data_IF_831675587627
#
_entry.id   IF_831675587627
#
_cell.length_a   1.000
_cell.length_b   1.000
_cell.length_c   1.000
_cell.angle_alpha   90.00
_cell.angle_beta   90.00
_cell.angle_gamma   90.00
#
_symmetry.space_group_name_H-M   'P 1'
#
loop_
_entity.id
_entity.type
_entity.pdbx_description
1 polymer ?
#
# COMPACT_ATOMS: atom_id res chain seq x y z
N UNK A 1 12.74 15.21 9.38
CA UNK A 1 11.48 15.06 8.98
C UNK A 1 10.53 14.04 10.23
N UNK A 2 11.27 13.30 10.52
CA UNK A 2 10.29 11.84 11.39
C UNK A 2 9.61 12.61 12.54
N UNK A 3 10.32 13.83 13.42
CA UNK A 3 9.94 14.28 14.62
C UNK A 3 8.44 14.97 14.25
N UNK A 4 8.52 15.75 12.81
CA UNK A 4 6.80 16.24 12.46
C UNK A 4 5.86 15.46 12.34
N UNK A 5 6.60 14.47 11.52
CA UNK A 5 5.86 13.54 11.00
C UNK A 5 4.88 12.60 12.15
N UNK A 6 5.44 12.73 13.50
CA UNK A 6 5.20 12.04 14.82
C UNK A 6 4.32 13.12 14.91
N UNK A 7 4.58 14.50 15.28
CA UNK A 7 3.82 15.07 15.79
C UNK A 7 2.60 15.37 15.12
N UNK A 8 3.06 15.32 13.63
CA UNK A 8 1.32 15.63 12.97
C UNK A 8 0.38 13.78 13.22
N UNK A 9 1.20 12.97 13.02
CA UNK A 9 0.44 11.65 13.69
C UNK A 9 -0.49 11.81 15.04
N UNK A 10 0.16 12.22 15.78
CA UNK A 10 -0.29 12.62 17.17
C UNK A 10 -1.77 13.79 16.76
N UNK A 11 -1.37 14.79 16.82
CA UNK A 11 -2.66 15.58 16.32
C UNK A 11 -3.63 15.51 15.43
N UNK A 12 -2.96 14.54 14.87
CA UNK A 12 -4.58 13.50 13.61
C UNK A 12 -5.00 12.60 14.22
N UNK A 13 -4.57 11.58 15.33
CA UNK A 13 -4.91 11.12 16.43
C UNK A 13 -5.72 11.92 17.04
N UNK A 14 -5.53 12.42 17.30
CA UNK A 14 -6.03 13.23 18.71
C UNK A 14 -7.54 13.72 18.27
N UNK A 15 -7.80 14.38 16.91
CA UNK A 15 -8.66 14.55 16.19
C UNK A 15 -9.98 13.23 15.56
N UNK A 16 -8.90 12.32 15.35
CA UNK A 16 -10.03 10.98 15.17
C UNK A 16 -10.44 11.37 16.13
N UNK A 17 -10.12 10.36 17.43
CA UNK A 17 -10.72 10.49 18.71
C UNK A 17 -11.87 10.73 18.83
N UNK A 18 -12.03 12.21 18.34
CA UNK A 18 -13.06 12.59 18.69
C UNK A 18 -14.33 12.35 17.57
N UNK A 19 -13.95 11.90 16.13
CA UNK A 19 -15.24 11.56 15.26
C UNK A 19 -15.73 10.01 15.74
N UNK A 20 -17.33 10.33 16.40
CA UNK A 20 -17.64 8.93 17.23
C UNK A 20 -17.82 8.08 15.73
N UNK A 21 -18.26 8.36 14.39
CA UNK A 21 -18.22 7.29 13.33
C UNK A 21 -17.03 6.78 12.72
N UNK A 22 -15.81 7.65 13.18
CA UNK A 22 -14.34 6.89 12.87
C UNK A 22 -14.56 5.46 14.22
N UNK A 23 -14.27 6.33 15.64
CA UNK A 23 -14.08 5.41 16.52
C UNK A 23 -15.06 4.12 16.61
N UNK A 24 -16.34 4.08 16.11
CA UNK A 24 -17.34 3.11 16.06
C UNK A 24 -16.56 1.74 15.02
N UNK A 25 -16.46 2.85 14.04
CA UNK A 25 -15.83 1.87 12.76
C UNK A 25 -14.65 1.12 12.90
N UNK A 26 -13.72 1.93 13.58
CA UNK A 26 -12.52 1.24 14.62
C UNK A 26 -12.57 0.14 15.68
N UNK A 27 -13.52 0.31 16.48
CA UNK A 27 -13.84 -0.92 17.01
C UNK A 27 -14.76 -1.63 16.96
N UNK A 28 -15.00 -1.53 15.61
CA UNK A 28 -16.01 -2.88 14.66
C UNK A 28 -14.43 -3.27 13.78
N UNK A 29 -13.13 -2.41 13.19
CA UNK A 29 -11.89 -2.93 12.62
C UNK A 29 -11.16 -3.80 13.53
N UNK A 30 -11.32 -3.32 14.98
CA UNK A 30 -10.25 -4.29 15.79
C UNK A 30 -11.02 -5.62 16.03
N UNK A 31 -12.41 -6.03 15.81
CA UNK A 31 -13.06 -7.47 15.34
C UNK A 31 -12.41 -7.80 14.04
N UNK A 32 -12.23 -7.41 12.83
CA UNK A 32 -12.06 -7.78 11.99
C UNK A 32 -12.44 -6.62 10.45
N UNK A 33 -11.58 -6.97 9.68
CA UNK A 33 -11.37 -6.26 8.46
C UNK A 33 -12.30 -6.15 7.42
N UNK A 34 -13.39 -5.37 6.82
CA UNK A 34 -14.30 -5.66 6.16
C UNK A 34 -14.37 -4.43 4.73
N UNK A 35 -13.16 -4.10 4.10
CA UNK A 35 -12.96 -3.54 2.79
C UNK A 35 -13.84 -3.70 2.03
N UNK A 36 -14.63 -2.85 1.41
CA UNK A 36 -15.70 -2.87 -0.10
C UNK A 36 -14.72 -2.48 -0.90
N UNK A 37 -13.53 -2.26 -1.14
CA UNK A 37 -12.76 -2.33 -2.32
C UNK A 37 -11.60 -2.79 -2.72
N UNK A 38 -11.36 -3.28 -3.59
CA UNK A 38 -9.68 -3.38 -3.96
C UNK A 38 -9.75 -2.14 -4.76
N UNK A 39 -8.70 -1.06 -3.95
CA UNK A 39 -8.04 -0.18 -4.83
C UNK A 39 -6.58 -0.33 -5.41
N UNK A 40 -6.37 -0.24 -6.65
CA UNK A 40 -5.01 -0.26 -7.30
C UNK A 40 -4.80 0.61 -7.61
N UNK A 41 -3.61 1.08 -7.32
CA UNK A 41 -3.28 3.17 -7.65
C UNK A 41 -1.76 2.97 -8.09
N UNK A 42 -1.26 3.97 -8.75
CA UNK A 42 0.22 3.94 -8.95
C UNK A 42 1.22 4.92 -7.55
N UNK A 43 1.83 4.54 -7.69
CA UNK A 43 3.03 4.87 -5.99
C UNK A 43 3.15 6.12 -6.00
N UNK A 44 3.21 6.89 -6.90
CA UNK A 44 3.26 8.61 -6.69
C UNK A 44 1.92 8.93 -6.61
N UNK A 45 0.43 7.88 -6.56
CA UNK A 45 -0.90 9.34 -6.19
C UNK A 45 -1.58 8.50 -5.31
N UNK A 46 -1.20 6.80 -4.68
CA UNK A 46 -1.92 6.06 -4.30
C UNK A 46 -2.45 6.29 -2.48
N UNK A 47 -2.08 7.16 -2.21
CA UNK A 47 -2.41 8.03 -0.25
C UNK A 47 -3.27 9.16 -1.03
N UNK A 48 -3.17 9.62 -2.25
CA UNK A 48 -4.24 10.52 -2.30
C UNK A 48 -5.90 10.18 -2.85
N UNK A 49 -5.60 8.67 -3.18
CA UNK A 49 -6.98 8.23 -3.80
C UNK A 49 -8.41 7.51 -3.14
N UNK A 50 -7.72 7.67 -1.32
CA UNK A 50 -8.99 8.00 -0.37
C UNK A 50 -9.74 8.70 -0.56
N UNK A 51 -9.21 9.99 -0.16
CA UNK A 51 -9.42 11.53 -0.43
C UNK A 51 -9.99 11.64 -1.57
N UNK A 52 -9.56 11.27 -2.48
CA UNK A 52 -10.17 11.68 -4.12
C UNK A 52 -12.13 10.85 -4.03
N UNK A 53 -11.98 9.77 -4.01
CA UNK A 53 -13.37 9.16 -3.88
C UNK A 53 -14.02 9.75 -2.31
N UNK A 54 -13.38 10.54 -1.46
CA UNK A 54 -14.41 11.11 -0.71
C UNK A 54 -14.41 9.41 0.44
N UNK A 55 -13.86 7.87 -0.02
CA UNK A 55 -13.69 7.03 1.01
C UNK A 55 -13.13 7.38 2.17
N UNK A 56 -13.03 6.25 3.46
CA UNK A 56 -12.70 6.44 4.70
C UNK A 56 -11.37 5.05 5.13
N UNK A 57 -11.30 5.54 6.25
CA UNK A 57 -10.08 4.32 6.32
C UNK A 57 -11.20 3.56 6.87
N UNK A 58 -10.89 1.95 6.24
CA UNK A 58 -11.39 0.78 6.13
C UNK A 58 -12.34 0.61 5.07
N UNK A 59 -12.27 1.53 4.19
CA UNK A 59 -13.15 1.40 3.19
C UNK A 59 -12.54 0.42 2.00
N UNK A 60 -11.27 0.62 1.82
CA UNK A 60 -10.66 -0.29 0.84
C UNK A 60 -9.32 -0.45 1.50
N UNK A 61 -9.11 -1.91 0.79
CA UNK A 61 -7.94 -2.83 0.40
C UNK A 61 -7.14 -2.35 -0.28
N UNK A 62 -5.57 -1.86 -0.19
CA UNK A 62 -4.98 -1.16 -1.58
C UNK A 62 -4.16 -2.23 -1.93
N UNK A 63 -4.29 -2.19 -3.59
CA UNK A 63 -2.79 -2.89 -4.05
C UNK A 63 -1.89 -1.79 -4.69
N UNK A 64 -1.20 -1.67 -5.37
CA UNK A 64 -0.08 -1.07 -5.87
C UNK A 64 0.10 -1.36 -7.18
N UNK A 65 0.85 -0.30 -8.34
CA UNK A 65 1.55 -0.27 -9.82
C UNK A 65 2.25 0.65 -9.61
N UNK A 66 2.79 0.49 -10.71
CA UNK A 66 4.22 1.63 -11.11
C UNK A 66 3.61 2.65 -11.72
N UNK A 67 3.79 3.70 -11.71
CA UNK A 67 3.53 5.11 -12.04
C UNK A 67 4.06 4.78 -13.99
N UNK A 68 2.99 5.25 -14.92
CA UNK A 68 2.90 5.26 -16.28
C UNK A 68 3.16 3.86 -16.81
N UNK A 69 2.76 2.27 -16.07
CA UNK A 69 3.68 1.07 -16.29
C UNK A 69 2.14 0.25 -16.01
N UNK A 70 1.77 -0.19 -16.94
CA UNK A 70 1.18 -1.59 -17.11
C UNK A 70 0.72 -2.38 -15.59
N UNK A 71 -0.69 -2.38 -15.01
CA UNK A 71 -0.33 -3.41 -13.90
C UNK A 71 0.34 -5.13 -14.57
N UNK A 72 0.90 -5.75 -14.22
CA UNK A 72 1.52 -6.99 -14.96
C UNK A 72 0.23 -7.61 -14.62
N UNK A 73 0.24 -8.88 -15.40
CA UNK A 73 -0.56 -10.34 -15.11
C UNK A 73 -0.33 -10.64 -13.55
N UNK A 74 -0.94 -11.90 -13.18
CA UNK A 74 -0.85 -11.90 -11.45
C UNK A 74 0.85 -13.02 -11.77
N UNK A 75 1.21 -13.50 -11.91
CA UNK A 75 2.41 -14.54 -12.24
C UNK A 75 3.40 -13.49 -11.78
N UNK A 76 3.25 -12.29 -12.71
CA UNK A 76 4.33 -11.32 -12.67
C UNK A 76 4.20 -9.72 -11.67
N UNK A 77 3.29 -10.04 -11.02
CA UNK A 77 3.30 -9.33 -9.62
C UNK A 77 2.73 -9.72 -8.79
N UNK A 78 3.32 -10.80 -8.06
CA UNK A 78 3.07 -11.64 -6.64
C UNK A 78 2.42 -10.51 -5.59
N UNK A 79 3.56 -9.42 -5.92
CA UNK A 79 3.94 -8.80 -4.26
C UNK A 79 2.79 -7.39 -4.18
N UNK A 80 2.55 -6.59 -5.42
CA UNK A 80 2.55 -5.51 -5.53
C UNK A 80 0.83 -5.69 -5.76
N UNK A 81 0.13 -6.84 -6.42
CA UNK A 81 -0.98 -6.80 -7.29
C UNK A 81 -1.74 -8.18 -6.68
N UNK A 82 -1.06 -9.22 -6.90
CA UNK A 82 -1.49 -10.99 -6.65
C UNK A 82 -1.57 -10.75 -5.10
N UNK A 83 -1.09 -10.59 -4.44
CA UNK A 83 -0.79 -10.86 -3.19
C UNK A 83 -1.57 -10.03 -2.22
N UNK A 84 -2.40 -8.61 -2.77
CA UNK A 84 -3.49 -7.85 -1.85
C UNK A 84 -4.84 -8.54 -2.48
N UNK A 85 -4.93 -8.80 -3.75
CA UNK A 85 -6.09 -9.58 -4.59
C UNK A 85 -6.32 -10.75 -3.93
N UNK A 86 -5.76 -11.70 -4.03
CA UNK A 86 -5.86 -12.88 -3.10
C UNK A 86 -6.10 -13.19 -1.26
N UNK A 87 -5.52 -11.79 -0.88
CA UNK A 87 -5.94 -11.58 0.33
C UNK A 87 -7.46 -11.00 0.94
N UNK A 88 -7.51 -9.96 -0.38
CA UNK A 88 -9.01 -8.89 -0.65
C UNK A 88 -10.37 -10.37 -0.73
N UNK A 89 -10.14 -11.60 -1.37
CA UNK A 89 -11.25 -12.66 -1.73
C UNK A 89 -11.45 -12.83 -0.19
N UNK A 90 -10.83 -12.78 1.09
CA UNK A 90 -11.55 -13.65 2.20
C UNK A 90 -12.39 -12.54 2.87
N UNK A 91 -13.03 -10.95 2.06
CA UNK A 91 -13.53 -10.43 3.14
C UNK A 91 -14.85 -10.43 2.59
N UNK A 92 -15.83 -10.20 3.66
CA UNK A 92 -17.18 -10.34 3.82
C UNK A 92 -18.09 -10.01 2.52
N UNK A 93 -17.60 -7.93 2.35
CA UNK A 93 -18.31 -7.18 1.59
C UNK A 93 -17.20 -6.72 0.55
N UNK A 94 -17.59 -7.05 -0.87
CA UNK A 94 -16.82 -6.70 -1.96
C UNK A 94 -17.60 -6.15 -3.13
N UNK A 95 -17.44 -4.66 -3.34
CA UNK A 95 -18.20 -3.95 -4.22
C UNK A 95 -17.62 -3.70 -5.42
N UNK A 96 -16.08 -3.82 -5.50
CA UNK A 96 -15.43 -3.66 -6.70
C UNK A 96 -14.24 -3.98 -6.94
N UNK A 97 -13.34 -3.92 -7.61
CA UNK A 97 -11.66 -3.41 -7.71
C UNK A 97 -11.91 -1.91 -8.48
N UNK A 98 -11.35 -0.91 -7.79
CA UNK A 98 -10.96 0.44 -8.23
C UNK A 98 -9.60 0.28 -9.42
N UNK A 99 -9.51 1.05 -10.39
CA UNK A 99 -8.26 1.36 -11.01
C UNK A 99 -8.08 2.78 -11.30
N UNK A 100 -6.68 3.63 -10.59
CA UNK A 100 -6.68 4.91 -10.96
C UNK A 100 -5.59 4.98 -11.97
N UNK A 101 -5.56 6.32 -13.42
CA UNK A 101 -4.74 6.20 -14.08
C UNK A 101 -4.53 7.58 -13.96
N UNK A 102 -3.33 8.16 -14.18
CA UNK A 102 -3.17 9.99 -14.85
C UNK A 102 -3.96 9.52 -15.77
N UNK A 103 -4.17 11.29 -15.75
CA UNK A 103 -5.08 11.96 -16.78
C UNK A 103 -4.39 11.89 -18.45
N UNK A 104 -3.03 11.72 -18.46
CA UNK A 104 -2.26 11.27 -19.41
C UNK A 104 -1.63 10.04 -19.54
N UNK A 105 -2.20 9.34 -19.48
CA UNK A 105 -1.57 7.38 -19.37
C UNK A 105 -2.75 7.85 -20.57
N UNK A 106 -1.32 6.20 -21.31
CA UNK A 106 -1.94 5.33 -22.52
C UNK A 106 -2.71 4.48 -22.52
N UNK A 107 -3.77 4.73 -23.02
CA UNK A 107 -5.16 3.23 -23.09
C UNK A 107 -4.24 2.32 -23.33
N UNK A 108 -3.16 2.39 -24.19
CA UNK A 108 -2.19 0.26 -24.07
C UNK A 108 -2.19 0.22 -22.47
N UNK A 109 -1.44 0.87 -21.43
CA UNK A 109 -1.74 0.52 -20.02
C UNK A 109 -2.79 0.36 -19.57
N UNK A 110 -3.82 1.20 -19.87
CA UNK A 110 -5.16 1.13 -19.50
C UNK A 110 -6.12 0.03 -19.72
N UNK A 111 -5.73 -0.77 -20.47
CA UNK A 111 -6.31 -1.93 -21.23
C UNK A 111 -5.49 -3.01 -20.77
N UNK A 112 -4.05 -3.24 -20.58
CA UNK A 112 -3.20 -4.10 -20.00
C UNK A 112 -3.82 -3.98 -18.75
N UNK A 113 -3.73 -3.56 -17.82
CA UNK A 113 -3.79 -2.84 -16.57
C UNK A 113 -5.46 -3.84 -16.25
N UNK A 114 -6.31 -3.25 -17.25
CA UNK A 114 -7.85 -4.23 -16.76
C UNK A 114 -7.58 -6.05 -17.34
N UNK A 115 -7.16 -5.94 -18.46
CA UNK A 115 -7.11 -7.15 -18.37
C UNK A 115 -6.27 -8.34 -17.58
N UNK A 116 -5.02 -7.64 -16.87
CA UNK A 116 -4.11 -8.72 -15.99
C UNK A 116 -5.43 -8.23 -14.50
N UNK A 117 -6.28 -7.76 -14.62
CA UNK A 117 -7.18 -7.66 -13.39
C UNK A 117 -8.36 -8.67 -13.24
N UNK A 118 -8.68 -8.81 -14.76
CA UNK A 118 -9.49 -10.01 -15.14
C UNK A 118 -9.19 -11.59 -15.01
N UNK A 119 -7.50 -11.20 -15.62
CA UNK A 119 -6.96 -12.41 -15.47
C UNK A 119 -6.63 -13.52 -13.95
N UNK A 120 -6.90 -12.41 -12.56
CA UNK A 120 -6.71 -12.48 -11.84
C UNK A 120 -7.86 -13.57 -11.29
N UNK A 121 -7.66 -14.84 -10.65
CA UNK A 121 -8.77 -15.55 -10.48
C UNK A 121 -9.36 -15.58 -8.78
N UNK A 122 -9.15 -14.81 -8.36
CA UNK A 122 -9.08 -14.37 -6.77
C UNK A 122 -10.26 -13.25 -6.67
N UNK A 123 -10.57 -12.07 -7.86
CA UNK A 123 -10.81 -11.15 -8.32
C UNK A 123 -12.38 -11.40 -9.42
N UNK A 124 -12.66 -12.82 -10.23
CA UNK A 124 -13.37 -13.11 -10.63
C UNK A 124 -14.25 -13.05 -10.31
N UNK A 125 -15.76 -12.50 -11.26
CA UNK A 125 -16.57 -11.83 -11.11
C UNK A 125 -17.18 -10.22 -10.18
N UNK A 126 -16.00 -9.79 -9.74
CA UNK A 126 -15.59 -8.13 -9.40
C UNK A 126 -15.92 -7.53 -10.44
N UNK A 127 -16.92 -6.42 -10.40
CA UNK A 127 -16.55 -5.43 -11.25
C UNK A 127 -15.14 -4.56 -11.28
N UNK A 128 -15.17 -3.78 -12.40
CA UNK A 128 -14.03 -3.27 -12.37
C UNK A 128 -14.45 -2.03 -12.18
N UNK A 129 -13.89 -0.82 -12.12
CA UNK A 129 -14.41 0.59 -11.95
C UNK A 129 -13.03 1.29 -12.25
N UNK A 130 -12.74 1.41 -13.39
CA UNK A 130 -11.54 1.86 -14.09
C UNK A 130 -11.54 3.99 -14.04
N UNK A 131 -10.99 4.63 -13.51
CA UNK A 131 -10.90 5.88 -13.82
C UNK A 131 -9.97 6.66 -14.03
N UNK A 132 -9.92 7.54 -15.16
CA UNK A 132 -8.85 8.86 -15.20
C UNK A 132 -8.75 9.70 -14.10
N UNK A 133 -7.96 10.37 -13.76
CA UNK A 133 -8.03 11.27 -12.52
C UNK A 133 -6.96 12.38 -13.34
N UNK A 134 -7.35 13.54 -12.97
CA UNK A 134 -6.36 14.79 -13.08
C UNK A 134 -6.42 15.04 -11.45
N UNK A 135 -5.65 14.84 -10.76
CA UNK A 135 -4.80 14.89 -9.59
C UNK A 135 -5.02 16.08 -9.00
N UNK A 136 -4.52 17.20 -9.78
CA UNK A 136 -4.24 18.76 -9.77
C UNK A 136 -5.50 19.78 -9.62
N UNK A 137 -6.55 19.16 -10.17
CA UNK A 137 -7.72 19.72 -10.41
C UNK A 137 -8.66 19.35 -9.80
N UNK A 138 -8.73 18.32 -9.44
CA UNK A 138 -9.99 16.73 -8.59
C UNK A 138 -10.69 16.56 -9.64
N UNK A 139 -10.59 16.27 -11.12
CA UNK A 139 -11.28 15.71 -11.97
C UNK A 139 -11.44 14.36 -12.32
N UNK A 140 -12.06 13.69 -12.27
CA UNK A 140 -12.40 12.37 -12.36
C UNK A 140 -13.28 11.91 -13.93
N UNK A 141 -12.76 11.00 -14.81
CA UNK A 141 -13.51 10.33 -15.52
C UNK A 141 -13.38 8.73 -15.76
N UNK A 142 -14.57 8.36 -16.00
CA UNK A 142 -14.65 7.02 -15.97
C UNK A 142 -14.10 6.22 -17.66
N UNK A 143 -13.60 5.33 -17.37
CA UNK A 143 -12.97 5.04 -18.74
C UNK A 143 -14.04 3.56 -18.92
N UNK A 144 -14.67 3.67 -20.04
CA UNK A 144 -15.65 2.87 -20.80
C UNK A 144 -14.88 1.85 -20.89
N UNK A 145 -15.22 0.36 -20.71
CA UNK A 145 -14.68 -1.07 -20.85
C UNK A 145 -16.02 -1.94 -21.21
N UNK A 146 -15.77 -3.08 -21.89
CA UNK A 146 -16.83 -3.69 -21.83
C UNK A 146 -16.60 -5.13 -20.65
N UNK A 147 -15.44 -5.12 -19.69
CA UNK A 147 -15.52 -5.88 -18.68
C UNK A 147 -15.97 -5.73 -17.56
N UNK A 148 -17.10 -6.51 -17.00
CA UNK A 148 -17.94 -6.52 -16.08
C UNK A 148 -17.88 -5.18 -15.12
N UNK A 149 -19.06 -4.07 -15.17
CA UNK A 149 -19.07 -2.57 -14.75
C UNK A 149 -20.42 -2.52 -13.93
N UNK A 150 -20.09 -1.86 -12.91
CA UNK A 150 -21.27 -1.45 -11.75
C UNK A 150 -21.39 0.49 -11.60
N UNK A 151 -22.38 0.87 -12.53
CA UNK A 151 -22.49 1.95 -13.13
C UNK A 151 -23.63 2.54 -11.95
N UNK A 152 -24.33 2.05 -11.16
CA UNK A 152 -24.52 2.85 -10.18
C UNK A 152 -23.25 2.98 -8.82
N UNK A 153 -22.34 2.04 -8.66
CA UNK A 153 -21.03 2.23 -7.86
C UNK A 153 -19.97 3.02 -8.36
N UNK A 154 -20.03 2.85 -9.39
CA UNK A 154 -19.31 4.28 -10.35
C UNK A 154 -20.06 5.82 -10.34
N UNK A 155 -21.07 5.26 -10.28
CA UNK A 155 -21.87 6.83 -10.22
C UNK A 155 -21.71 7.52 -8.53
N UNK A 156 -21.88 6.50 -7.86
CA UNK A 156 -22.03 6.61 -6.04
C UNK A 156 -20.08 7.14 -5.99
N UNK A 157 -18.80 6.81 -6.80
CA UNK A 157 -18.01 7.15 -6.45
C UNK A 157 -17.47 8.62 -7.45
N UNK A 158 -18.13 8.60 -8.04
CA UNK A 158 -18.03 10.19 -9.28
C UNK A 158 -18.66 11.49 -7.94
N UNK A 159 -19.86 10.59 -7.31
CA UNK A 159 -20.63 12.11 -6.73
C UNK A 159 -20.45 12.22 -5.47
N UNK A 160 -18.84 11.77 -4.93
CA UNK A 160 -18.08 12.19 -3.58
C UNK A 160 -16.87 13.03 -4.17
N UNK A 161 -16.43 12.86 -5.52
CA UNK A 161 -15.29 13.47 -5.98
C UNK A 161 -15.12 14.54 -4.93
N UNK A 162 -13.51 14.93 -4.36
CA UNK A 162 -13.23 15.84 -3.69
C UNK A 162 -11.87 16.27 -4.42
N UNK A 163 -11.04 17.44 -4.44
CA UNK A 163 -9.93 17.40 -4.94
C UNK A 163 -8.68 16.91 -3.89
N UNK A 164 -7.74 15.82 -3.74
CA UNK A 164 -7.15 15.37 -2.98
C UNK A 164 -6.20 16.62 -2.38
N UNK A 165 -5.45 16.77 -1.25
CA UNK A 165 -4.53 17.45 -0.80
C UNK A 165 -3.15 17.44 -1.93
N UNK A 166 -2.10 18.34 -1.53
CA UNK A 166 -1.14 18.60 -2.28
C UNK A 166 -0.45 16.83 -2.21
N UNK A 167 0.13 16.32 -3.08
CA UNK A 167 1.43 15.25 -3.01
C UNK A 167 2.71 16.16 -2.78
N UNK A 168 3.42 15.09 -1.59
CA UNK A 168 4.53 15.54 -1.03
C UNK A 168 5.55 14.19 -2.20
N UNK A 169 6.38 15.16 -3.40
CA UNK A 169 6.91 14.04 -4.02
C UNK A 169 8.58 13.76 -3.60
N UNK A 170 8.43 14.13 -2.17
CA UNK A 170 10.05 13.74 -1.64
C UNK A 170 9.72 12.47 -0.55
N UNK A 171 8.46 11.70 -0.59
CA UNK A 171 8.33 10.78 0.88
C UNK A 171 8.08 10.27 -0.50
N UNK A 172 8.51 8.63 0.11
CA UNK A 172 7.60 7.49 -0.09
C UNK A 172 7.57 6.80 1.17
N UNK A 173 6.09 6.21 1.12
CA UNK A 173 6.00 5.18 2.37
C UNK A 173 5.70 4.10 1.59
N UNK A 174 6.40 3.03 2.56
CA UNK A 174 5.60 1.65 2.12
C UNK A 174 4.87 0.81 3.70
N UNK A 175 3.73 0.87 2.98
CA UNK A 175 2.79 0.16 4.66
C UNK A 175 1.99 -0.80 3.88
N UNK A 176 1.47 -1.37 4.87
CA UNK A 176 0.44 -2.41 4.69
C UNK A 176 -0.79 -1.87 4.22
N UNK A 177 -0.87 -2.71 3.22
CA UNK A 177 -2.51 -3.07 2.28
C UNK A 177 -3.31 -2.86 3.13
N UNK A 178 -3.50 -3.24 4.64
CA UNK A 178 -4.42 -3.41 6.08
C UNK A 178 -5.30 -2.23 5.88
N UNK A 179 -7.01 -2.11 5.70
CA UNK A 179 -7.66 -0.91 5.38
C UNK A 179 -7.68 -0.22 6.75
N UNK A 180 -7.03 -0.45 7.54
CA UNK A 180 -7.25 0.14 9.11
C UNK A 180 -6.12 1.27 9.30
N UNK A 181 -5.14 1.32 8.50
CA UNK A 181 -3.86 2.04 8.11
C UNK A 181 -4.17 2.71 6.89
N UNK A 182 -3.63 4.11 7.00
CA UNK A 182 -2.87 5.07 5.99
C UNK A 182 -1.34 5.44 6.04
N UNK A 183 -1.13 5.74 4.81
CA UNK A 183 0.16 6.87 5.10
C UNK A 183 0.07 7.96 5.89
N UNK A 184 1.26 7.98 6.09
CA UNK A 184 0.71 9.83 7.27
C UNK A 184 1.21 10.71 6.70
N UNK A 185 0.36 11.72 6.43
CA UNK A 185 0.58 12.93 6.19
C UNK A 185 1.71 13.88 6.66
N UNK A 186 2.48 14.37 5.40
CA UNK A 186 3.62 15.21 5.70
C UNK A 186 3.42 16.38 5.85
N UNK A 187 4.29 17.16 6.49
CA UNK A 187 4.10 18.51 6.40
C UNK A 187 4.24 19.69 4.61
N UNK A 188 4.79 18.63 4.13
CA UNK A 188 4.40 18.82 2.29
C UNK A 188 3.44 18.39 1.65
N UNK A 189 2.61 17.55 2.59
CA UNK A 189 1.26 16.89 1.72
C UNK A 189 0.96 15.33 2.03
N UNK A 190 0.27 14.84 1.45
CA UNK A 190 0.29 13.16 1.34
C UNK A 190 2.07 13.03 0.49
N UNK A 191 2.19 11.49 1.31
CA UNK A 191 3.12 10.77 0.69
C UNK A 191 2.88 9.78 -0.89
N UNK A 192 3.76 9.83 -1.60
CA UNK A 192 3.89 8.72 -2.15
C UNK A 192 3.29 7.17 -1.58
N UNK A 193 3.28 6.35 -2.21
CA UNK A 193 2.96 4.76 -0.98
C UNK A 193 3.30 4.04 -2.14
N UNK A 194 3.76 3.16 -1.62
CA UNK A 194 3.59 1.54 -1.60
C UNK A 194 2.66 1.09 -0.55
N UNK A 195 1.77 0.18 -1.04
CA UNK A 195 0.61 -0.90 -0.11
C UNK A 195 0.79 -2.16 -0.53
N UNK A 196 1.29 -3.06 0.12
CA UNK A 196 1.48 -4.86 -0.18
C UNK A 196 1.16 -4.95 1.04
N UNK A 197 0.79 -6.46 1.06
CA UNK A 197 0.99 -7.03 1.97
C UNK A 197 2.07 -6.83 3.14
N UNK A 198 2.46 -6.64 4.33
CA UNK A 198 2.83 -6.49 5.62
C UNK A 198 4.02 -4.97 4.98
N UNK A 199 3.59 -4.07 3.99
CA UNK A 199 4.58 -3.07 3.15
C UNK A 199 5.37 -3.87 2.59
N UNK A 200 5.78 -4.87 2.46
CA UNK A 200 6.74 -6.20 1.57
C UNK A 200 6.94 -5.54 0.23
N UNK A 201 8.18 -5.34 -0.47
CA UNK A 201 8.69 -5.32 -1.40
C UNK A 201 9.65 -6.68 -1.56
N UNK A 202 9.70 -7.39 -2.85
CA UNK A 202 11.12 -8.21 -3.30
C UNK A 202 12.10 -7.67 -3.38
N UNK A 203 13.27 -8.75 -3.07
CA UNK A 203 14.65 -7.98 -3.62
C UNK A 203 14.44 -8.43 -5.35
N UNK A 204 15.24 -7.19 -5.79
CA UNK A 204 15.48 -7.05 -7.12
C UNK A 204 15.79 -8.46 -7.75
N UNK A 205 15.27 -8.76 -8.52
CA UNK A 205 15.09 -10.10 -9.70
C UNK A 205 16.01 -9.74 -11.03
N UNK A 206 16.29 -8.46 -11.30
CA UNK A 206 16.51 -8.88 -12.81
C UNK A 206 15.68 -9.43 -14.06
N UNK A 207 14.71 -9.81 -13.38
CA UNK A 207 13.85 -9.66 -14.43
C UNK A 207 12.50 -9.21 -14.90
N UNK A 208 12.12 -8.65 -16.41
CA UNK A 208 11.06 -8.08 -16.38
C UNK A 208 9.79 -8.48 -15.63
N UNK A 209 9.29 -8.35 -14.26
CA UNK A 209 8.22 -8.35 -13.76
C UNK A 209 8.52 -7.22 -12.45
N UNK A 210 7.46 -7.50 -11.62
CA UNK A 210 7.15 -5.83 -10.71
C UNK A 210 8.76 -5.48 -10.15
N UNK A 211 9.43 -6.04 -10.05
CA UNK A 211 10.50 -5.80 -9.54
C UNK A 211 11.49 -4.59 -10.14
N UNK A 212 11.44 -5.15 -11.76
CA UNK A 212 11.68 -3.74 -13.06
C UNK A 212 11.23 -2.88 -12.72
N UNK A 213 9.37 -3.19 -12.50
CA UNK A 213 8.77 -1.94 -12.63
C UNK A 213 9.29 -0.62 -11.58
N UNK A 214 9.77 -1.26 -10.29
CA UNK A 214 9.88 -1.03 -9.12
C UNK A 214 11.38 -0.14 -9.47
N UNK A 215 12.27 -0.89 -9.60
CA UNK A 215 13.46 -0.16 -10.24
C UNK A 215 13.51 0.89 -11.32
N UNK A 216 12.46 1.10 -12.19
CA UNK A 216 12.10 2.02 -12.93
C UNK A 216 11.42 3.65 -12.43
N UNK A 217 10.82 3.01 -11.56
CA UNK A 217 10.07 4.07 -10.22
C UNK A 217 11.05 4.69 -9.95
N UNK A 218 12.38 4.36 -8.84
CA UNK A 218 13.28 4.30 -8.36
C UNK A 218 14.24 5.19 -8.91
N UNK A 219 14.87 4.80 -10.21
CA UNK A 219 15.49 5.25 -11.47
C UNK A 219 14.78 6.73 -11.62
N UNK A 220 13.82 6.74 -12.13
CA UNK A 220 12.90 8.05 -11.94
C UNK A 220 12.46 9.26 -11.02
N UNK A 221 12.48 8.65 -9.75
CA UNK A 221 12.10 9.00 -9.08
C UNK A 221 13.45 9.72 -8.37
N UNK A 222 14.13 9.10 -7.66
CA UNK A 222 15.68 9.12 -7.10
C UNK A 222 16.56 9.70 -8.07
N UNK A 223 17.16 11.19 -7.42
CA UNK A 223 17.57 11.93 -7.70
C UNK A 223 18.94 12.25 -6.65
N UNK A 224 19.95 11.93 -7.36
CA UNK A 224 21.66 12.09 -6.46
C UNK A 224 21.88 13.31 -5.41
N UNK A 225 20.80 14.18 -6.13
CA UNK A 225 21.61 15.46 -5.63
C UNK A 225 20.13 16.32 -4.86
N UNK A 226 19.05 15.40 -4.89
CA UNK A 226 18.18 15.85 -3.79
C UNK A 226 18.12 15.17 -2.13
N UNK A 227 18.55 15.91 -1.75
CA UNK A 227 18.69 15.40 -0.01
C UNK A 227 17.62 15.66 0.48
N UNK A 228 15.84 15.79 0.18
CA UNK A 228 14.97 15.94 0.99
C UNK A 228 14.15 14.38 0.80
N UNK A 229 14.62 13.67 -0.19
CA UNK A 229 14.01 12.41 -0.47
C UNK A 229 14.33 11.65 0.39
N UNK A 230 12.99 10.74 1.17
CA UNK A 230 13.24 9.79 1.98
C UNK A 230 12.38 8.85 1.48
N UNK A 231 12.75 7.96 2.21
CA UNK A 231 11.67 6.25 2.12
C UNK A 231 11.65 6.06 3.35
N UNK A 232 9.92 5.64 3.61
CA UNK A 232 9.71 5.35 5.04
C UNK A 232 9.27 3.99 4.88
N UNK A 233 9.94 2.78 5.68
CA UNK A 233 9.17 1.86 6.11
C UNK A 233 8.46 1.93 7.66
N UNK A 234 7.21 1.62 7.56
CA UNK A 234 5.59 1.68 8.31
C UNK A 234 5.77 -0.18 8.99
N UNK A 235 6.29 -0.38 10.03
CA UNK A 235 5.15 -1.36 10.79
C UNK A 235 4.47 -1.17 11.22
N UNK A 236 3.35 -1.65 11.01
CA UNK A 236 1.69 -1.79 11.90
C UNK A 236 1.70 -2.62 12.88
N UNK A 237 1.07 -2.30 13.80
CA UNK A 237 0.47 -3.84 14.71
C UNK A 237 0.34 -3.13 16.04
N UNK A 238 -0.36 -4.20 16.90
CA UNK A 238 -0.52 -3.60 18.44
C UNK A 238 0.79 -3.09 19.64
N UNK A 239 1.45 -2.18 19.11
CA UNK A 239 2.48 -2.12 19.92
C UNK A 239 2.71 -1.33 21.36
N UNK A 240 0.96 -0.69 21.33
CA UNK A 240 1.37 -0.12 22.81
C UNK A 240 0.20 -0.77 23.27
N UNK A 241 -0.04 -1.87 23.61
CA UNK A 241 -1.37 -2.99 23.97
C UNK A 241 -2.92 -3.20 23.61
N UNK A 242 -3.21 -2.40 23.27
CA UNK A 242 -4.90 -2.28 23.00
C UNK A 242 -5.22 -2.27 21.42
N UNK A 243 -5.44 -3.12 20.29
CA UNK A 243 -5.48 -3.32 18.84
C UNK A 243 -5.53 -4.19 18.33
N UNK A 244 -5.46 -4.27 17.32
CA UNK A 244 -5.43 -5.41 16.25
C UNK A 244 -3.60 -5.51 15.70
N UNK A 245 -3.62 -7.19 15.38
CA UNK A 245 -2.31 -7.06 14.92
C UNK A 245 -1.97 -6.95 13.45
N UNK A 246 -1.33 -6.77 12.63
CA UNK A 246 -1.40 -6.67 11.10
C UNK A 246 -1.26 -8.51 11.04
N UNK A 247 -2.39 -8.50 9.85
CA UNK A 247 -2.92 -9.39 8.94
C UNK A 247 -1.99 -10.10 8.55
N UNK A 248 -1.08 -9.33 7.66
CA UNK A 248 -0.33 -10.25 7.01
C UNK A 248 0.96 -10.67 7.84
N UNK A 249 1.29 -10.05 8.78
CA UNK A 249 2.28 -10.43 9.72
C UNK A 249 1.74 -11.72 10.71
N UNK A 250 -0.03 -11.52 11.69
CA UNK A 250 0.11 -13.11 11.92
C UNK A 250 -0.23 -13.90 10.67
N UNK A 251 -0.21 -13.81 9.89
CA UNK A 251 -0.22 -15.23 8.75
C UNK A 251 0.91 -15.40 8.34
N UNK A 252 2.05 -14.77 8.74
CA UNK A 252 2.90 -15.35 8.25
C UNK A 252 3.79 -15.73 9.38
N UNK A 253 3.02 -16.00 10.44
CA UNK A 253 3.51 -17.12 12.06
C UNK A 253 3.28 -18.69 11.63
N UNK A 254 2.25 -18.67 10.39
CA UNK A 254 1.84 -20.18 10.40
C UNK A 254 1.07 -19.96 8.90
N UNK A 255 1.73 -20.07 7.71
CA UNK A 255 1.99 -20.30 6.41
C UNK A 255 1.06 -21.00 5.42
N UNK A 256 1.37 -22.25 6.32
CA UNK A 256 0.79 -23.82 6.09
C UNK A 256 -0.86 -23.67 6.32
N UNK A 257 -1.52 -22.98 7.07
CA UNK A 257 -2.97 -22.61 7.70
C UNK A 257 -3.42 -21.87 6.71
N UNK A 258 -2.89 -20.82 5.13
CA UNK A 258 -3.80 -19.98 4.07
C UNK A 258 -3.89 -21.03 3.63
N UNK A 259 -4.67 -21.07 3.03
CA UNK A 259 -5.64 -22.47 2.17
C UNK A 259 -5.33 -21.51 1.04
N UNK A 260 -5.70 -20.40 0.74
CA UNK A 260 -5.52 -19.53 -0.87
C UNK A 260 -4.02 -20.06 -1.46
N UNK A 261 -4.53 -20.41 -3.00
CA UNK A 261 -3.21 -21.34 -3.25
C UNK A 261 -2.04 -20.20 -4.55
N UNK A 262 -2.44 -18.73 -4.50
CA UNK A 262 -1.98 -17.61 -5.10
C UNK A 262 -1.56 -16.75 -3.30
N UNK A 263 -2.23 -17.13 -2.31
CA UNK A 263 -2.24 -15.93 -1.05
C UNK A 263 -1.14 -16.67 -0.50
N UNK A 264 -0.71 -18.37 -0.62
CA UNK A 264 0.02 -19.15 0.23
C UNK A 264 1.46 -19.02 0.24
N UNK A 265 2.12 -18.63 -0.87
CA UNK A 265 3.27 -18.97 -1.16
C UNK A 265 3.66 -17.22 -0.95
N UNK A 266 3.09 -16.31 -1.22
CA UNK A 266 3.40 -14.81 -0.77
C UNK A 266 3.55 -15.08 0.53
N UNK A 267 2.77 -15.80 1.40
CA UNK A 267 2.65 -15.55 2.96
C UNK A 267 4.31 -16.15 3.22
N UNK A 268 4.38 -17.09 2.61
CA UNK A 268 5.79 -17.88 3.01
C UNK A 268 7.11 -17.16 2.44
N UNK A 269 6.71 -16.42 1.72
CA UNK A 269 7.86 -15.59 0.88
C UNK A 269 8.62 -14.77 2.20
N UNK A 270 7.37 -14.26 2.63
CA UNK A 270 7.51 -12.66 3.62
C UNK A 270 7.76 -13.64 5.14
N UNK A 271 7.19 -14.77 5.21
CA UNK A 271 8.26 -15.69 6.54
C UNK A 271 9.84 -15.56 6.11
N UNK A 272 9.98 -16.20 4.97
CA UNK A 272 11.57 -16.60 4.88
C UNK A 272 12.09 -15.01 4.38
N UNK A 273 11.63 -14.08 3.86
CA UNK A 273 12.33 -12.38 4.22
C UNK A 273 12.80 -12.06 5.44
N UNK A 274 11.74 -12.60 6.50
CA UNK A 274 11.85 -11.97 7.81
C UNK A 274 12.91 -12.79 8.55
N UNK A 275 12.76 -14.02 8.32
CA UNK A 275 13.42 -14.71 9.10
C UNK A 275 14.79 -14.52 9.38
N UNK A 276 15.71 -14.22 8.63
CA UNK A 276 17.45 -13.73 8.74
C UNK A 276 17.80 -12.95 9.58
N UNK A 277 16.58 -12.00 9.83
CA UNK A 277 16.76 -11.02 10.86
C UNK A 277 16.14 -10.93 12.22
N UNK A 278 15.67 -12.44 12.36
CA UNK A 278 15.14 -12.95 14.24
C UNK A 278 16.20 -13.86 14.24
N UNK A 279 16.29 -13.60 15.71
CA UNK A 279 17.61 -13.98 16.65
C UNK A 279 16.86 -15.42 17.30
N UNK A 280 15.19 -15.56 17.27
CA UNK A 280 14.72 -16.80 16.89
C UNK A 280 13.38 -16.29 16.65
N UNK A 281 12.80 -17.62 15.80
CA UNK A 281 11.40 -17.44 15.30
C UNK A 281 10.34 -16.57 16.43
N UNK A 282 9.91 -15.37 15.06
CA UNK A 282 8.97 -14.74 15.72
C UNK A 282 7.92 -15.04 16.80
N UNK A 283 7.24 -14.62 17.86
CA UNK A 283 6.13 -15.77 18.64
C UNK A 283 4.94 -14.49 18.23
N UNK A 284 4.95 -13.60 17.92
CA UNK A 284 3.96 -12.77 17.95
C UNK A 284 3.99 -12.03 16.21
N UNK A 285 2.93 -11.52 16.07
CA UNK A 285 2.85 -10.70 14.37
C UNK A 285 3.95 -9.41 14.43
N UNK A 286 3.76 -8.77 15.68
CA UNK A 286 4.35 -7.49 15.95
C UNK A 286 6.02 -7.55 16.10
N UNK A 287 6.83 -8.61 16.43
CA UNK A 287 8.27 -9.18 15.96
C UNK A 287 8.26 -9.56 14.82
N UNK A 288 7.40 -10.06 14.13
CA UNK A 288 7.59 -10.42 12.50
C UNK A 288 7.33 -9.28 12.03
N UNK A 289 6.21 -8.06 11.86
CA UNK A 289 6.44 -7.11 11.13
C UNK A 289 8.07 -5.93 11.38
N UNK A 290 8.23 -6.46 12.46
CA UNK A 290 9.57 -5.67 12.71
C UNK A 290 10.51 -6.01 12.00
N UNK A 291 10.77 -7.62 12.05
CA UNK A 291 12.20 -8.57 11.54
C UNK A 291 11.79 -7.98 9.95
N UNK A 292 10.58 -8.22 9.26
CA UNK A 292 9.99 -7.46 7.80
C UNK A 292 10.77 -6.54 7.86
N UNK A 293 10.64 -5.43 8.49
CA UNK A 293 11.03 -3.96 7.95
C UNK A 293 12.49 -4.03 7.76
N UNK A 294 13.19 -5.02 8.26
CA UNK A 294 14.63 -5.09 7.87
C UNK A 294 15.11 -5.73 6.75
N UNK A 295 13.90 -6.63 6.75
CA UNK A 295 14.18 -7.42 5.25
C UNK A 295 13.79 -6.41 4.21
N UNK A 296 12.87 -5.94 4.30
CA UNK A 296 12.17 -4.43 2.97
C UNK A 296 13.51 -3.95 3.22
N UNK A 297 14.42 -3.10 3.99
CA UNK A 297 15.12 -1.93 4.10
C UNK A 297 16.21 -3.36 3.33
N UNK A 298 16.75 -4.22 3.28
CA UNK A 298 17.73 -5.24 2.85
C UNK A 298 17.44 -5.28 0.95
N UNK A 299 16.05 -5.34 1.04
CA UNK A 299 15.84 -5.67 -0.27
C UNK A 299 15.45 -4.44 -1.20
N UNK A 300 15.12 -3.07 -0.53
CA UNK A 300 15.67 -1.69 -1.23
C UNK A 300 16.83 -1.70 -1.74
N UNK A 301 17.66 -1.79 -0.76
CA UNK A 301 18.86 -1.62 -1.59
C UNK A 301 19.56 -2.41 -2.66
N UNK A 302 18.82 -3.51 -2.70
CA UNK A 302 19.03 -4.65 -3.64
C UNK A 302 18.73 -4.03 -5.03
N UNK A 303 17.89 -2.96 -5.14
CA UNK A 303 17.45 -2.14 -6.27
C UNK A 303 18.74 -1.63 -6.89
N UNK A 304 19.41 -1.52 -8.41
CA UNK A 304 20.03 -0.54 -8.75
C UNK A 304 20.00 1.00 -8.54
N UNK A 305 19.11 1.59 -8.99
CA UNK A 305 19.06 2.56 -8.55
C UNK A 305 18.77 2.80 -7.07
N UNK A 306 18.27 2.67 -6.20
CA UNK A 306 18.20 2.63 -4.80
C UNK A 306 19.85 2.11 -4.45
N UNK A 307 20.48 1.29 -4.92
CA UNK A 307 21.94 1.30 -4.22
C UNK A 307 22.32 2.20 -4.87
N UNK A 308 22.39 3.07 -6.00
CA UNK A 308 23.43 3.83 -6.37
C UNK A 308 23.13 5.25 -5.38
N UNK A 309 21.90 5.67 -5.42
CA UNK A 309 22.21 6.69 -4.50
C UNK A 309 22.44 6.18 -2.64
N UNK A 310 21.93 5.50 -2.38
CA UNK A 310 23.18 5.29 -0.86
C UNK A 310 24.29 5.04 -1.22
N UNK A 311 24.81 4.78 -2.22
CA UNK A 311 26.56 5.13 -2.63
C UNK A 311 27.14 6.60 -2.80
N UNK A 312 26.12 7.76 -3.49
CA UNK A 312 26.60 8.35 -3.60
C UNK A 312 25.78 9.31 -2.76
N UNK A 313 25.02 9.11 -1.65
CA UNK A 313 23.99 9.99 -0.18
C UNK A 313 24.94 9.50 1.09
N UNK A 314 25.84 10.44 1.52
CA UNK A 314 26.56 10.25 2.49
C UNK A 314 25.43 10.04 3.88
N UNK A 315 24.49 10.41 4.15
CA UNK A 315 22.84 10.64 4.84
C UNK A 315 22.22 9.10 4.59
N UNK A 316 21.89 8.99 5.32
CA UNK A 316 20.69 7.64 5.41
C UNK A 316 19.58 8.47 5.31
N UNK A 317 18.64 7.81 4.27
CA UNK A 317 17.25 8.07 3.38
C UNK A 317 16.51 6.92 3.53
N UNK A 318 16.62 6.06 4.11
CA UNK A 318 15.56 4.78 4.45
C UNK A 318 15.67 4.73 5.72
N UNK A 319 13.80 4.93 6.36
CA UNK A 319 13.91 4.86 7.81
C UNK A 319 12.59 3.76 7.95
N UNK A 320 12.69 3.54 9.35
CA UNK A 320 11.38 2.83 10.05
C UNK A 320 11.03 3.24 11.04
N UNK A 321 9.63 3.36 11.02
CA UNK A 321 8.29 4.05 11.92
C UNK A 321 7.77 2.73 12.33
N UNK A 322 7.20 2.96 13.57
CA UNK A 322 6.38 1.94 13.91
C UNK A 322 4.58 2.80 14.08
N UNK A 323 3.98 1.71 13.98
CA UNK A 323 2.42 2.38 13.81
C UNK A 323 1.46 1.53 14.50
N UNK A 324 0.87 2.45 15.16
CA UNK A 324 -0.19 2.03 15.56
C UNK A 324 -1.50 1.62 14.82
N UNK A 325 -1.95 0.37 15.12
CA UNK A 325 -3.11 -0.03 13.47
C UNK A 325 -4.65 0.89 13.41
N UNK A 326 -4.91 1.26 14.89
CA UNK A 326 -5.87 1.94 14.89
C UNK A 326 -5.80 3.07 14.98
N UNK A 327 -5.03 3.71 16.08
CA UNK A 327 -5.00 5.31 15.94
C UNK A 327 -3.80 5.75 15.36
N UNK A 328 -3.41 5.31 14.39
CA UNK A 328 -2.34 5.64 13.18
C UNK A 328 -1.04 6.60 14.00
N UNK A 329 -1.28 6.21 15.19
CA UNK A 329 0.49 7.11 15.84
C UNK A 329 1.44 6.58 15.67
N UNK A 330 2.19 7.08 15.55
CA UNK A 330 3.95 7.03 14.96
C UNK A 330 4.50 6.84 16.07
N UNK A 331 5.64 5.87 16.43
CA UNK A 331 6.41 5.86 17.23
C UNK A 331 7.93 4.92 16.52
N UNK A 332 8.93 5.86 16.92
CA UNK A 332 10.20 5.85 16.50
C UNK A 332 10.99 3.95 17.08
N UNK A 333 11.85 3.40 16.19
CA UNK A 333 12.35 1.88 16.98
C UNK A 333 13.07 2.62 17.74
N UNK A 334 12.89 1.93 18.51
CA UNK A 334 14.17 1.91 19.75
C UNK A 334 14.51 1.00 19.64
N UNK A 335 15.73 0.90 18.72
CA UNK A 335 16.93 -0.17 18.92
C UNK A 335 17.71 -0.32 20.10
#
# INVERSE_FOLDING_TARGET
MINKLVEIADKLSNARKQDPELVARMEMATQGQSPRFLLISPINRSSQDLQLFGLKMGDAFQGTRAPRMPLLPPERSPILFTGPAAYNKGFPDKRGVILTFEHDESEDIIHQSIDSVISHPDVIGLPILAFRVNYDIGSVRIIAHSRGRNYETENWLLSRIRCPGALDSNTLVLICSDSRVQPPVTPEGVPMAIQTLGGYIPRYSNVEDETYQLNKFFETWLDPTNKSQEIIIIAHGNFEGDGPSCGAGQACLHPERVKNPLLQPIIRQLQEAAQPFEQKPAEDAETRVKSLCSAIRDNLLSYPAVSSIAHLRKEEFIETLLMDTVTNVLSTLNI
#
